data_IF_148646385729
#
_entry.id   IF_148646385729
#
_cell.length_a   1.000
_cell.length_b   1.000
_cell.length_c   1.000
_cell.angle_alpha   90.00
_cell.angle_beta   90.00
_cell.angle_gamma   90.00
#
_symmetry.space_group_name_H-M   'P 1'
#
loop_
_entity.id
_entity.type
_entity.pdbx_description
1 polymer ?
#
# COMPACT_ATOMS: atom_id res chain seq x y z
N UNK A 1 -15.94 -17.14 52.73
CA UNK A 1 -16.40 -15.59 51.65
C UNK A 1 -15.84 -15.20 50.73
N UNK A 2 -14.37 -15.29 50.87
CA UNK A 2 -13.58 -15.05 49.31
C UNK A 2 -13.17 -15.81 48.63
N UNK A 3 -13.60 -17.01 48.95
CA UNK A 3 -13.59 -18.35 47.91
C UNK A 3 -15.04 -18.12 47.16
N UNK A 4 -15.69 -17.77 47.37
CA UNK A 4 -17.46 -18.11 46.74
C UNK A 4 -17.49 -16.64 45.73
N UNK A 5 -16.62 -15.75 46.36
CA UNK A 5 -16.26 -13.72 45.34
C UNK A 5 -15.57 -14.88 44.10
N UNK A 6 -14.25 -15.72 44.17
CA UNK A 6 -13.31 -15.93 43.42
C UNK A 6 -14.46 -16.50 42.45
N UNK A 7 -14.98 -17.89 42.67
CA UNK A 7 -15.11 -18.90 42.17
C UNK A 7 -16.41 -17.85 41.11
N UNK A 8 -17.18 -17.04 41.76
CA UNK A 8 -18.38 -16.47 41.08
C UNK A 8 -17.71 -15.64 40.13
N UNK A 9 -16.76 -14.58 40.55
CA UNK A 9 -16.10 -14.00 39.13
C UNK A 9 -15.40 -14.85 38.03
N UNK A 10 -14.52 -15.80 38.44
CA UNK A 10 -14.17 -17.34 37.10
C UNK A 10 -15.41 -17.32 36.42
N UNK A 11 -16.71 -18.07 37.21
CA UNK A 11 -18.11 -18.20 36.05
C UNK A 11 -18.19 -17.23 35.63
N UNK A 12 -18.66 -15.68 35.79
CA UNK A 12 -18.70 -14.75 35.05
C UNK A 12 -18.08 -14.76 34.04
N UNK A 13 -16.51 -14.45 34.26
CA UNK A 13 -15.47 -14.18 33.34
C UNK A 13 -15.68 -15.76 31.96
N UNK A 14 -15.37 -16.38 32.21
CA UNK A 14 -15.86 -17.97 31.70
C UNK A 14 -16.96 -17.57 30.59
N UNK A 15 -18.21 -17.50 31.03
CA UNK A 15 -19.42 -17.39 30.77
C UNK A 15 -19.43 -15.97 29.48
N UNK A 16 -18.66 -15.29 29.63
CA UNK A 16 -18.65 -13.73 28.67
C UNK A 16 -17.67 -14.37 27.91
N UNK A 17 -17.07 -15.45 27.97
CA UNK A 17 -15.29 -15.66 26.86
C UNK A 17 -16.84 -16.65 25.53
N UNK A 18 -17.90 -18.01 26.46
CA UNK A 18 -18.79 -17.81 25.46
C UNK A 18 -19.41 -17.46 24.80
N UNK A 19 -20.17 -16.01 25.17
CA UNK A 19 -20.94 -15.36 24.89
C UNK A 19 -20.32 -14.66 23.47
N UNK A 20 -19.31 -14.49 23.09
CA UNK A 20 -18.24 -13.91 22.01
C UNK A 20 -18.44 -15.19 20.54
N UNK A 21 -18.03 -16.20 20.78
CA UNK A 21 -18.31 -17.39 19.77
C UNK A 21 -19.83 -17.90 19.54
N UNK A 22 -20.48 -17.10 19.06
CA UNK A 22 -21.52 -17.21 17.69
C UNK A 22 -20.96 -17.73 16.39
N UNK A 23 -21.37 -19.66 16.43
CA UNK A 23 -21.08 -20.15 15.55
C UNK A 23 -21.60 -19.23 14.16
N UNK A 24 -22.70 -18.47 14.36
CA UNK A 24 -22.85 -17.58 12.95
C UNK A 24 -22.06 -16.81 12.53
N UNK A 25 -20.75 -16.18 13.01
CA UNK A 25 -19.49 -15.35 12.47
C UNK A 25 -18.59 -16.32 12.28
N UNK A 26 -18.15 -17.29 12.43
CA UNK A 26 -17.18 -18.43 11.40
C UNK A 26 -17.83 -18.94 10.05
N UNK A 27 -19.31 -19.44 10.11
CA UNK A 27 -19.76 -19.32 8.75
C UNK A 27 -19.82 -17.90 8.05
N UNK A 28 -19.96 -16.73 8.04
CA UNK A 28 -19.64 -15.44 7.76
C UNK A 28 -18.55 -15.29 7.50
N UNK A 29 -17.57 -15.63 7.99
CA UNK A 29 -16.02 -15.10 7.79
C UNK A 29 -15.79 -16.63 6.31
N UNK A 30 -16.13 -17.59 6.35
CA UNK A 30 -16.17 -18.86 5.51
C UNK A 30 -16.94 -18.29 4.25
N UNK A 31 -17.85 -18.30 4.29
CA UNK A 31 -18.89 -17.61 3.21
C UNK A 31 -18.48 -16.38 2.65
N UNK A 32 -17.99 -15.39 2.97
CA UNK A 32 -16.83 -14.22 2.71
C UNK A 32 -15.99 -14.10 1.98
N UNK A 33 -15.45 -13.76 0.68
CA UNK A 33 -14.88 -13.80 -0.08
C UNK A 33 -14.18 -12.35 0.20
N UNK A 34 -13.77 -12.39 1.49
CA UNK A 34 -13.03 -10.96 2.13
C UNK A 34 -11.51 -10.38 0.67
N UNK A 35 -10.95 -11.52 0.03
CA UNK A 35 -9.90 -11.15 -0.83
C UNK A 35 -10.04 -11.89 -2.42
N UNK A 36 -10.52 -10.77 -3.08
CA UNK A 36 -10.78 -11.83 -4.56
C UNK A 36 -9.16 -11.58 -5.50
N UNK A 37 -8.43 -12.77 -6.09
CA UNK A 37 -7.15 -12.30 -6.24
C UNK A 37 -7.16 -11.17 -7.67
N UNK A 38 -8.52 -11.43 -8.03
CA UNK A 38 -8.39 -10.32 -9.19
C UNK A 38 -8.40 -8.73 -8.62
N UNK A 39 -8.98 -8.57 -6.91
CA UNK A 39 -8.16 -7.45 -6.81
C UNK A 39 -7.06 -6.99 -6.76
N UNK A 40 -5.67 -8.07 -7.03
CA UNK A 40 -4.63 -7.74 -7.16
C UNK A 40 -3.82 -8.02 -8.56
N UNK A 41 -4.86 -7.83 -9.22
CA UNK A 41 -4.87 -7.34 -11.08
C UNK A 41 -3.98 -6.08 -11.16
N UNK A 42 -4.43 -5.29 -10.45
CA UNK A 42 -3.87 -3.60 -10.76
C UNK A 42 -2.25 -3.75 -10.70
N UNK A 43 -1.90 -4.49 -9.35
CA UNK A 43 -0.58 -4.55 -9.34
C UNK A 43 -0.07 -5.36 -10.71
N UNK A 44 -0.02 -5.68 -11.88
CA UNK A 44 0.15 -6.17 -12.55
C UNK A 44 0.38 -5.45 -13.92
N UNK A 45 -0.69 -4.29 -13.90
CA UNK A 45 -0.49 -3.06 -14.62
C UNK A 45 1.25 -2.75 -15.03
N UNK A 46 1.13 -2.18 -16.38
CA UNK A 46 2.39 -1.14 -16.97
C UNK A 46 2.76 -0.48 -16.21
N UNK A 47 4.59 -0.52 -15.89
CA UNK A 47 5.32 0.45 -14.79
C UNK A 47 4.97 0.12 -12.87
N UNK A 48 4.19 -0.69 -12.60
CA UNK A 48 4.24 -1.58 -11.60
C UNK A 48 5.23 -2.75 -11.47
N UNK A 49 5.78 -2.57 -10.27
CA UNK A 49 7.10 -3.84 -9.87
C UNK A 49 7.22 -3.74 -8.13
N UNK A 50 7.38 -5.18 -7.70
CA UNK A 50 7.68 -5.17 -6.21
C UNK A 50 9.13 -5.55 -6.02
N UNK A 51 10.02 -5.28 -7.53
CA UNK A 51 11.39 -5.21 -8.08
C UNK A 51 12.00 -4.17 -6.86
N UNK A 52 13.02 -4.88 -5.93
CA UNK A 52 14.20 -3.70 -5.50
C UNK A 52 14.49 -2.38 -6.38
N UNK A 53 14.55 -1.57 -5.55
CA UNK A 53 14.93 -0.27 -6.53
C UNK A 53 16.37 -0.28 -6.82
N UNK A 54 16.97 0.25 -7.85
CA UNK A 54 18.19 -0.34 -8.18
C UNK A 54 18.79 1.30 -8.06
N UNK A 55 19.92 1.45 -7.15
CA UNK A 55 20.78 2.15 -6.86
C UNK A 55 21.51 2.69 -8.75
N UNK A 56 21.95 4.03 -8.73
CA UNK A 56 22.52 4.73 -10.21
C UNK A 56 24.06 4.46 -10.18
N UNK A 57 24.32 4.42 -9.08
CA UNK A 57 26.30 4.56 -8.42
C UNK A 57 26.47 3.29 -8.26
N UNK A 58 27.39 2.49 -8.98
CA UNK A 58 27.77 1.50 -8.76
C UNK A 58 28.80 1.24 -7.87
N UNK A 59 29.53 1.89 -7.44
CA UNK A 59 30.29 2.11 -6.38
C UNK A 59 30.10 0.95 -5.70
N UNK A 60 30.68 0.09 -4.77
CA UNK A 60 31.09 -0.63 -3.68
C UNK A 60 30.07 -0.17 -2.11
N UNK A 61 31.02 0.96 -2.24
CA UNK A 61 30.64 2.46 -0.84
C UNK A 61 29.19 2.96 -0.73
N UNK A 62 28.81 2.20 -2.38
CA UNK A 62 27.41 3.38 -2.79
C UNK A 62 26.43 1.71 -2.15
N UNK A 63 27.16 0.74 -2.63
CA UNK A 63 26.17 -0.57 -2.68
C UNK A 63 25.74 -0.86 -1.44
N UNK A 64 27.02 -0.60 -0.10
CA UNK A 64 26.98 -0.67 0.94
C UNK A 64 26.41 0.41 2.28
N UNK A 65 26.72 1.57 1.03
CA UNK A 65 25.56 1.91 2.62
C UNK A 65 23.97 2.05 3.14
N UNK A 66 23.99 1.93 4.39
CA UNK A 66 22.97 1.38 5.29
C UNK A 66 22.19 2.34 5.16
N UNK A 67 22.16 3.63 4.78
CA UNK A 67 20.88 4.38 4.48
C UNK A 67 20.32 4.15 3.19
N UNK A 68 21.22 3.94 2.10
CA UNK A 68 20.62 3.05 0.79
C UNK A 68 19.54 2.05 1.19
N UNK A 69 20.34 0.82 1.78
CA UNK A 69 19.69 -0.04 1.98
C UNK A 69 18.78 0.13 2.83
N UNK A 70 18.55 0.18 4.13
CA UNK A 70 17.58 0.87 4.78
C UNK A 70 16.15 1.43 3.81
N UNK A 71 16.59 2.39 3.13
CA UNK A 71 15.28 3.09 2.21
C UNK A 71 14.95 2.22 1.35
N UNK A 72 16.18 1.46 0.85
CA UNK A 72 15.38 0.56 -0.35
C UNK A 72 14.75 -0.46 0.36
N UNK A 73 15.31 -1.31 1.42
CA UNK A 73 14.77 -2.39 1.91
C UNK A 73 13.01 -1.84 2.79
N UNK A 74 13.03 -0.64 3.22
CA UNK A 74 11.67 -0.16 3.60
C UNK A 74 10.58 -0.29 2.63
N UNK A 75 11.27 0.10 1.92
CA UNK A 75 10.10 0.28 0.48
C UNK A 75 9.65 -1.03 -0.23
N UNK A 76 10.90 -1.98 0.06
CA UNK A 76 10.57 -3.59 -0.48
C UNK A 76 9.82 -4.52 0.44
N UNK A 77 9.76 -3.89 1.73
CA UNK A 77 8.95 -4.39 2.77
C UNK A 77 7.70 -3.63 2.59
N UNK A 78 7.16 -2.28 2.46
CA UNK A 78 6.15 -1.62 2.21
C UNK A 78 5.42 -2.49 1.11
N UNK A 79 5.68 -2.37 -0.14
CA UNK A 79 5.46 -3.58 -1.25
C UNK A 79 5.05 -4.37 -1.35
N UNK A 80 5.98 -5.30 -0.29
CA UNK A 80 4.98 -7.12 -0.60
C UNK A 80 4.40 -7.17 1.03
N UNK A 81 4.48 -6.59 1.89
CA UNK A 81 3.93 -6.84 3.07
C UNK A 81 2.88 -6.13 3.65
N UNK A 82 2.95 -4.67 3.64
CA UNK A 82 2.14 -4.03 3.80
C UNK A 82 1.25 -3.09 2.65
N UNK A 83 1.34 -3.19 1.86
CA UNK A 83 0.68 -2.93 0.53
C UNK A 83 -0.69 -3.41 0.49
N UNK A 84 -0.29 -4.69 0.15
CA UNK A 84 -1.55 -5.84 -0.34
C UNK A 84 -2.27 -5.96 1.00
N UNK A 85 -2.37 -5.51 2.47
CA UNK A 85 -3.47 -5.47 2.80
C UNK A 85 -4.37 -4.14 3.05
N UNK A 86 -3.59 -3.28 2.23
CA UNK A 86 -4.99 -2.18 1.91
C UNK A 86 -5.51 -2.61 1.32
N UNK A 87 -7.12 -2.64 2.13
CA UNK A 87 -8.36 -2.81 1.10
C UNK A 87 -8.26 -1.73 0.04
N UNK A 88 -8.34 -0.69 -0.01
CA UNK A 88 -7.73 0.02 -0.98
C UNK A 88 -7.00 0.55 -2.33
N UNK A 89 -7.53 0.12 -3.37
CA UNK A 89 -6.46 0.18 -4.79
C UNK A 89 -5.94 1.56 -4.35
N UNK A 90 -5.03 1.60 -5.62
CA UNK A 90 -4.38 3.13 -5.94
C UNK A 90 -5.03 3.27 -7.58
N UNK A 91 -5.62 4.42 -7.50
CA UNK A 91 -6.28 4.93 -8.54
C UNK A 91 -6.11 5.03 -9.64
N UNK A 92 -4.44 5.22 -9.57
CA UNK A 92 -3.90 5.62 -10.83
C UNK A 92 -3.05 4.58 -11.52
N UNK A 93 -3.06 4.44 -12.50
CA UNK A 93 -2.16 3.13 -13.67
C UNK A 93 -1.02 2.58 -12.78
N UNK A 94 0.14 3.74 -12.49
CA UNK A 94 1.50 3.38 -11.88
C UNK A 94 0.66 3.66 -9.85
N UNK A 95 0.65 2.99 -9.62
CA UNK A 95 1.15 3.01 -8.01
C UNK A 95 1.81 4.01 -7.43
N UNK A 96 1.37 4.71 -6.39
CA UNK A 96 2.18 5.69 -6.08
C UNK A 96 2.76 5.30 -5.51
N UNK A 97 3.49 3.77 -5.00
CA UNK A 97 4.74 3.23 -4.48
C UNK A 97 6.05 3.13 -5.89
N UNK A 98 5.39 2.52 -7.16
CA UNK A 98 6.11 2.37 -8.34
C UNK A 98 6.56 3.53 -8.62
N UNK A 99 5.51 4.98 -8.26
CA UNK A 99 5.70 6.38 -9.37
C UNK A 99 6.60 6.99 -8.02
N UNK A 100 6.47 6.75 -6.70
CA UNK A 100 7.61 7.16 -6.16
C UNK A 100 8.97 6.41 -6.39
N UNK A 101 9.34 5.33 -6.88
CA UNK A 101 10.70 4.76 -6.90
C UNK A 101 10.86 5.56 -8.66
N UNK A 102 10.39 5.34 -9.58
CA UNK A 102 10.41 5.85 -10.72
C UNK A 102 10.73 7.31 -10.98
N UNK A 103 9.91 8.06 -10.11
CA UNK A 103 10.32 9.93 -9.98
C UNK A 103 12.19 10.08 -9.37
N UNK A 104 12.31 8.89 -7.95
CA UNK A 104 13.47 9.02 -7.30
C UNK A 104 14.31 8.56 -8.64
N UNK A 105 13.85 7.80 -9.21
CA UNK A 105 15.22 7.17 -10.12
C UNK A 105 15.36 8.33 -11.44
N UNK A 106 14.61 9.13 -11.74
CA UNK A 106 14.38 10.10 -12.92
C UNK A 106 14.95 11.18 -12.36
N UNK A 107 14.36 11.79 -11.08
CA UNK A 107 14.88 13.41 -10.40
C UNK A 107 15.33 13.25 -9.61
N UNK A 108 15.93 12.10 -8.97
CA UNK A 108 17.16 11.88 -7.76
C UNK A 108 15.94 11.96 -6.80
N UNK A 109 16.99 11.83 -5.28
CA UNK A 109 16.18 11.56 -3.86
C UNK A 109 15.03 13.12 -4.03
N UNK A 110 15.51 14.10 -3.81
CA UNK A 110 14.97 15.09 -2.94
C UNK A 110 14.21 15.74 -4.53
N UNK A 111 14.35 15.62 -5.36
CA UNK A 111 13.12 16.17 -6.06
C UNK A 111 12.13 14.95 -6.41
N UNK A 112 12.27 13.89 -6.78
CA UNK A 112 11.61 12.60 -6.71
C UNK A 112 11.04 12.22 -5.38
N UNK A 113 11.53 12.21 -3.78
CA UNK A 113 10.30 12.50 -2.77
C UNK A 113 9.58 13.21 -3.01
N UNK A 114 9.78 14.85 -3.26
CA UNK A 114 9.13 15.74 -3.49
C UNK A 114 7.67 15.84 -4.68
N UNK A 115 7.95 15.13 -5.70
CA UNK A 115 6.90 14.81 -6.25
C UNK A 115 6.01 13.56 -5.99
N UNK A 116 6.88 12.60 -5.76
CA UNK A 116 6.08 11.35 -4.99
C UNK A 116 4.96 11.54 -3.88
N UNK A 117 6.06 13.36 -2.73
CA UNK A 117 5.22 13.14 -1.47
C UNK A 117 3.58 14.24 -2.06
N UNK A 118 3.94 14.85 -2.88
CA UNK A 118 2.54 15.26 -3.75
C UNK A 118 1.52 14.71 -4.43
N UNK A 119 2.16 13.51 -4.96
CA UNK A 119 1.16 12.65 -5.67
C UNK A 119 0.43 12.19 -4.59
N UNK A 120 1.26 11.30 -3.45
CA UNK A 120 0.37 10.91 -2.45
C UNK A 120 -0.36 11.53 -2.08
N UNK A 121 -0.58 13.14 -1.35
CA UNK A 121 -1.46 13.96 -0.99
C UNK A 121 -2.64 13.69 -1.98
N UNK A 122 -2.85 14.00 -2.95
CA UNK A 122 -4.08 13.32 -3.64
C UNK A 122 -4.16 12.31 -4.20
N UNK A 123 -3.69 10.93 -3.87
CA UNK A 123 -3.97 9.64 -4.01
C UNK A 123 -5.19 9.33 -2.59
N UNK A 124 -6.33 10.05 -3.03
CA UNK A 124 -7.10 10.01 -1.55
C UNK A 124 -8.88 9.84 -2.46
N UNK A 125 -9.79 9.50 -1.96
CA UNK A 125 -11.25 9.57 -2.38
C UNK A 125 -11.53 10.91 -3.27
N UNK A 126 -11.56 11.69 -2.13
CA UNK A 126 -12.01 13.40 -2.13
C UNK A 126 -10.98 13.86 -3.49
N UNK A 127 -9.52 13.73 -3.62
CA UNK A 127 -9.09 14.22 -4.91
C UNK A 127 -9.12 13.49 -6.17
N UNK A 128 -9.68 12.47 -6.51
CA UNK A 128 -10.32 12.27 -7.34
C UNK A 128 -11.50 12.52 -8.27
N UNK A 129 -12.38 13.49 -7.31
CA UNK A 129 -13.69 14.11 -7.64
C UNK A 129 -12.71 15.40 -9.33
N UNK A 130 -11.62 15.64 -8.59
CA UNK A 130 -11.13 17.23 -9.26
C UNK A 130 -10.33 16.33 -10.45
N UNK A 131 -10.22 14.97 -10.45
CA UNK A 131 -9.47 14.66 -11.83
C UNK A 131 -10.03 14.75 -13.15
N UNK A 132 -9.56 15.56 -14.24
CA UNK A 132 -10.40 16.05 -14.90
C UNK A 132 -10.40 14.05 -16.35
N UNK A 133 -11.77 14.26 -16.89
CA UNK A 133 -12.16 12.79 -17.39
C UNK A 133 -10.85 12.67 -18.77
N UNK A 134 -10.25 13.25 -19.35
CA UNK A 134 -8.61 13.06 -20.54
C UNK A 134 -7.67 12.63 -19.81
N UNK A 135 -7.46 12.73 -18.05
CA UNK A 135 -6.71 11.71 -17.46
C UNK A 135 -7.10 10.40 -17.07
N UNK A 136 -8.04 9.84 -17.32
CA UNK A 136 -8.68 8.59 -17.21
C UNK A 136 -8.13 7.39 -18.54
N UNK A 137 -7.36 6.60 -18.53
CA UNK A 137 -7.36 5.28 -19.64
C UNK A 137 -8.99 4.77 -19.94
N UNK A 138 -8.83 4.52 -20.89
CA UNK A 138 -10.66 4.21 -21.22
C UNK A 138 -10.40 2.82 -20.84
N UNK A 139 -9.49 1.99 -21.62
CA UNK A 139 -9.73 0.95 -21.45
C UNK A 139 -9.77 0.13 -19.60
N UNK A 140 -8.33 0.96 -19.14
CA UNK A 140 -8.05 0.67 -17.59
C UNK A 140 -9.38 1.05 -16.26
N UNK A 141 -9.63 2.38 -16.88
CA UNK A 141 -9.72 2.99 -16.33
C UNK A 141 -9.46 3.69 -14.74
N UNK A 142 -8.12 3.56 -14.81
CA UNK A 142 -6.86 4.14 -14.12
C UNK A 142 -6.54 5.65 -14.40
N UNK A 143 -6.18 6.50 -13.71
CA UNK A 143 -5.48 7.74 -13.89
C UNK A 143 -3.85 7.68 -14.60
N UNK A 144 -3.95 8.25 -15.67
CA UNK A 144 -2.89 8.01 -16.22
C UNK A 144 -1.47 9.53 -15.53
N UNK A 145 -0.59 9.15 -14.97
CA UNK A 145 0.16 10.74 -14.54
C UNK A 145 1.67 10.03 -14.26
N UNK A 146 2.40 9.71 -15.64
CA UNK A 146 3.65 9.40 -15.51
C UNK A 146 4.49 10.25 -15.04
N UNK A 147 5.45 9.80 -14.43
CA UNK A 147 6.97 10.75 -13.80
C UNK A 147 7.35 11.78 -15.14
N UNK A 148 7.25 11.52 -15.87
CA UNK A 148 7.46 12.64 -17.41
C UNK A 148 7.21 13.76 -17.44
N UNK A 149 5.15 13.93 -16.66
CA UNK A 149 4.77 15.08 -16.90
C UNK A 149 5.47 16.40 -16.08
N UNK A 150 6.50 15.69 -15.23
CA UNK A 150 7.25 16.66 -13.97
C UNK A 150 8.72 17.40 -14.11
N UNK A 151 8.74 16.56 -15.73
CA UNK A 151 9.95 17.12 -16.51
C UNK A 151 10.07 18.51 -16.68
N UNK A 152 11.18 19.09 -16.54
CA UNK A 152 10.70 20.93 -16.69
C UNK A 152 10.75 20.64 -18.48
N UNK A 153 9.52 21.15 -18.86
CA UNK A 153 9.95 21.34 -20.59
C UNK A 153 10.70 22.71 -21.01
N UNK A 154 11.87 22.54 -21.83
CA UNK A 154 12.54 23.23 -22.28
C UNK A 154 11.94 24.61 -22.44
#
# INVERSE_FOLDING_TARGET
MKKIYLTALLICVVQAVFAQLSLSDDSLIETTAFYQKSDFSFYSLPGNSTAMMKSRKAGFVARFNPVSLLLKGSMWTYQNIISPELSSPCPYQISCSNFAKQSIQDFGIIKGMAIAADRLTRCNRISLLDVPAIDFDPETHHIIDPPGRYTRRP
#
